data_IF_252248309053
#
_entry.id   IF_252248309053
#
_cell.length_a   1.000
_cell.length_b   1.000
_cell.length_c   1.000
_cell.angle_alpha   90.00
_cell.angle_beta   90.00
_cell.angle_gamma   90.00
#
_symmetry.space_group_name_H-M   'P 1'
#
loop_
_entity.id
_entity.type
_entity.pdbx_description
1 polymer ?
#
# COMPACT_ATOMS: atom_id res chain seq x y z
N UNK A 1 26.48 20.27 21.44
CA UNK A 1 24.85 20.68 20.82
C UNK A 1 23.93 20.40 20.64
N UNK A 2 23.05 20.82 20.42
CA UNK A 2 22.11 20.18 20.25
C UNK A 2 20.68 20.34 18.57
N UNK A 3 20.41 19.07 18.28
CA UNK A 3 19.63 19.33 17.17
C UNK A 3 18.57 18.87 17.34
N UNK A 4 17.64 19.48 16.37
CA UNK A 4 16.38 19.28 16.42
C UNK A 4 15.50 19.19 15.39
N UNK A 5 15.05 18.01 15.15
CA UNK A 5 14.78 17.35 13.43
C UNK A 5 13.32 16.53 13.58
N UNK A 6 12.92 16.52 12.42
CA UNK A 6 11.44 16.27 12.57
C UNK A 6 10.94 15.78 11.05
N UNK A 7 9.92 15.32 10.81
CA UNK A 7 9.50 15.25 9.30
C UNK A 7 9.12 16.94 9.31
N UNK A 8 9.25 17.09 7.40
CA UNK A 8 9.13 18.86 7.10
C UNK A 8 7.50 19.42 7.02
N UNK A 9 7.13 17.83 6.86
CA UNK A 9 5.45 18.47 6.42
C UNK A 9 4.73 18.74 7.59
N UNK A 10 5.02 18.00 9.09
CA UNK A 10 4.98 18.75 10.46
C UNK A 10 5.57 19.46 11.14
N UNK A 11 6.62 20.10 10.57
CA UNK A 11 7.54 20.98 10.78
C UNK A 11 6.83 22.18 12.39
N UNK A 12 5.83 22.37 11.69
CA UNK A 12 5.18 23.69 12.31
C UNK A 12 5.09 22.90 13.87
N UNK A 13 4.52 21.78 14.14
CA UNK A 13 4.28 20.73 15.23
C UNK A 13 5.49 20.59 16.36
N UNK A 14 5.99 21.17 17.48
CA UNK A 14 6.93 21.11 18.18
C UNK A 14 6.87 19.56 18.86
N UNK A 15 5.22 18.95 19.14
CA UNK A 15 4.94 17.10 19.12
C UNK A 15 5.86 16.49 18.16
N UNK A 16 6.26 16.44 16.75
CA UNK A 16 6.39 15.60 15.85
C UNK A 16 8.53 16.29 15.86
N UNK A 17 8.97 16.98 16.77
CA UNK A 17 10.15 17.01 16.49
C UNK A 17 10.95 16.26 17.59
N UNK A 18 11.89 15.54 17.67
CA UNK A 18 12.88 14.81 18.19
C UNK A 18 14.03 15.88 18.52
N UNK A 19 14.73 15.43 19.35
CA UNK A 19 16.21 16.54 19.72
C UNK A 19 17.02 15.43 20.03
N UNK A 20 18.46 15.36 19.93
CA UNK A 20 19.62 14.70 19.71
C UNK A 20 20.65 15.70 20.54
N UNK A 21 21.30 15.44 21.45
CA UNK A 21 22.23 16.45 22.61
C UNK A 21 23.84 15.34 22.02
N UNK A 22 24.65 15.85 21.45
CA UNK A 22 25.84 15.90 21.48
C UNK A 22 26.76 16.32 21.91
N UNK A 23 27.90 16.05 22.38
CA UNK A 23 29.46 16.75 22.71
C UNK A 23 30.64 17.21 21.61
N UNK A 24 29.76 16.05 20.27
CA UNK A 24 31.02 16.00 19.31
C UNK A 24 30.46 17.38 17.93
N UNK A 25 31.15 17.64 17.30
CA UNK A 25 30.90 18.75 16.15
C UNK A 25 29.98 17.90 15.03
N UNK A 26 30.42 16.34 15.20
CA UNK A 26 29.38 15.76 14.26
C UNK A 26 28.15 14.79 15.29
N UNK A 27 27.24 14.38 14.76
CA UNK A 27 26.50 13.44 15.27
C UNK A 27 25.49 12.56 13.90
N UNK A 28 24.86 11.69 14.20
CA UNK A 28 24.19 10.79 13.65
C UNK A 28 23.03 10.44 14.10
N UNK A 29 21.48 10.68 13.01
CA UNK A 29 20.10 10.53 13.51
C UNK A 29 19.96 9.19 13.37
N UNK A 30 19.61 8.32 14.05
CA UNK A 30 18.71 6.67 14.04
C UNK A 30 17.40 7.10 13.96
N UNK A 31 16.50 6.04 13.39
CA UNK A 31 15.25 5.68 13.87
C UNK A 31 14.42 6.72 12.67
N UNK A 32 15.03 7.46 11.80
CA UNK A 32 14.10 8.22 10.80
C UNK A 32 13.37 7.63 9.92
N UNK A 33 12.08 7.88 9.56
CA UNK A 33 11.23 7.34 8.77
C UNK A 33 11.78 7.63 7.48
N UNK A 34 11.12 6.05 6.42
CA UNK A 34 11.95 5.95 4.96
C UNK A 34 10.89 6.58 4.69
N UNK A 35 11.83 7.05 3.10
CA UNK A 35 11.33 8.20 2.35
C UNK A 35 10.50 9.23 2.43
N UNK A 36 11.26 10.14 4.08
CA UNK A 36 10.50 11.32 4.38
C UNK A 36 11.74 12.05 4.12
N UNK A 37 10.96 13.34 3.86
CA UNK A 37 11.62 14.70 3.97
C UNK A 37 11.80 15.24 5.60
N UNK A 38 12.78 15.63 5.91
CA UNK A 38 13.12 15.95 7.22
C UNK A 38 14.01 17.72 7.17
N UNK A 39 13.28 18.00 8.10
CA UNK A 39 13.77 19.44 8.22
C UNK A 39 15.13 19.56 9.93
N UNK A 40 15.83 20.14 9.86
CA UNK A 40 16.74 20.46 11.11
C UNK A 40 17.10 21.31 11.18
N UNK A 41 17.33 21.69 12.81
CA UNK A 41 18.09 22.91 12.91
C UNK A 41 19.19 22.22 14.12
N UNK A 42 20.45 23.10 14.04
CA UNK A 42 21.40 22.94 14.99
C UNK A 42 21.63 24.22 16.18
N UNK A 43 21.70 24.22 17.47
CA UNK A 43 22.35 24.92 18.31
C UNK A 43 23.38 24.70 19.27
N UNK A 44 24.10 25.27 19.70
CA UNK A 44 24.92 25.36 21.00
C UNK A 44 24.03 25.70 22.33
N UNK A 45 24.15 24.84 23.12
CA UNK A 45 23.70 25.07 24.26
C UNK A 45 24.72 25.07 25.72
N UNK A 46 24.34 26.04 26.48
CA UNK A 46 25.63 26.01 27.98
C UNK A 46 24.43 25.91 29.31
N UNK A 47 25.31 26.14 30.46
CA UNK A 47 24.74 25.88 31.74
C UNK A 47 23.83 27.34 31.72
N UNK A 48 23.89 28.75 30.59
CA UNK A 48 22.80 29.48 30.21
C UNK A 48 21.86 29.14 29.88
N UNK A 49 21.79 27.95 28.93
CA UNK A 49 20.65 27.92 28.31
C UNK A 49 20.80 27.27 26.63
N UNK A 50 19.48 27.79 26.23
CA UNK A 50 20.09 27.51 24.51
C UNK A 50 20.39 28.47 23.94
N UNK A 51 21.11 28.30 23.03
CA UNK A 51 21.54 29.26 21.80
C UNK A 51 20.90 29.35 20.71
N UNK A 52 20.89 30.65 19.77
CA UNK A 52 20.16 30.63 18.59
C UNK A 52 20.52 29.28 17.80
N UNK A 53 19.38 28.89 17.13
CA UNK A 53 19.28 27.87 16.29
C UNK A 53 19.92 28.72 14.75
N UNK A 54 20.32 28.03 13.98
CA UNK A 54 20.79 27.95 12.82
C UNK A 54 19.94 27.81 12.38
N UNK A 55 20.34 28.12 10.28
CA UNK A 55 18.83 28.02 9.44
C UNK A 55 18.47 26.55 9.39
N UNK A 56 17.07 25.84 9.08
CA UNK A 56 16.70 25.09 8.68
C UNK A 56 17.63 24.27 7.74
N UNK A 57 17.74 23.05 8.10
CA UNK A 57 18.51 21.99 7.00
C UNK A 57 17.63 20.88 6.55
N UNK A 58 17.75 20.67 5.29
CA UNK A 58 16.27 19.73 4.87
C UNK A 58 17.11 18.54 4.03
N UNK A 59 16.46 17.84 4.13
CA UNK A 59 17.53 15.89 3.44
C UNK A 59 16.08 15.37 3.30
N UNK A 60 16.16 14.50 2.72
CA UNK A 60 14.62 13.16 2.47
C UNK A 60 15.95 11.89 2.73
N UNK A 61 15.27 10.91 3.42
CA UNK A 61 15.43 9.69 3.98
C UNK A 61 15.72 8.45 2.77
N UNK A 62 16.48 7.83 2.05
CA UNK A 62 16.20 6.69 1.18
C UNK A 62 14.58 5.91 0.92
N UNK A 63 14.57 5.72 -0.04
CA UNK A 63 13.44 4.50 -0.70
C UNK A 63 13.94 3.61 0.04
N UNK A 64 12.70 2.79 0.61
CA UNK A 64 12.75 1.07 1.22
C UNK A 64 11.62 0.04 0.34
N UNK A 65 11.43 -1.04 0.61
CA UNK A 65 10.42 -1.96 0.02
C UNK A 65 9.34 -1.29 0.60
N UNK A 66 7.67 -1.51 -0.14
CA UNK A 66 6.95 -0.82 0.63
C UNK A 66 6.10 -2.02 1.65
N UNK A 67 5.21 -1.31 2.60
CA UNK A 67 4.45 -2.20 3.41
C UNK A 67 3.55 -3.08 2.40
N UNK A 68 2.84 -4.23 2.98
CA UNK A 68 1.81 -5.06 2.09
C UNK A 68 0.70 -3.53 1.54
N UNK A 69 0.23 -4.42 0.64
CA UNK A 69 -0.84 -3.84 0.08
C UNK A 69 -2.09 -3.91 1.51
N UNK A 70 -3.40 -2.62 1.12
CA UNK A 70 -4.19 -2.99 2.06
C UNK A 70 -5.71 -3.58 1.81
N UNK A 71 -6.43 -3.74 2.07
CA UNK A 71 -7.89 -3.77 1.99
C UNK A 71 -7.74 -5.04 0.83
N UNK A 72 -6.98 -6.49 0.67
CA UNK A 72 -7.13 -7.02 -0.02
C UNK A 72 -8.58 -7.84 -0.10
N UNK A 73 -9.27 -8.38 -1.14
CA UNK A 73 -10.79 -8.88 -1.21
C UNK A 73 -10.98 -9.87 -2.87
N UNK A 74 -11.07 -10.45 -2.37
CA UNK A 74 -11.18 -11.58 -3.17
C UNK A 74 -12.78 -11.72 -3.97
N UNK A 75 -13.37 -11.84 -4.78
CA UNK A 75 -14.60 -11.69 -5.17
C UNK A 75 -14.99 -13.31 -6.73
N UNK A 76 -15.69 -13.43 -6.18
CA UNK A 76 -15.86 -15.14 -7.43
C UNK A 76 -17.02 -14.36 -8.51
N UNK A 77 -16.18 -14.28 -9.80
CA UNK A 77 -16.89 -13.82 -11.18
C UNK A 77 -17.51 -15.01 -11.62
N UNK A 78 -16.94 -16.21 -11.85
CA UNK A 78 -17.19 -17.96 -12.69
C UNK A 78 -17.19 -18.67 -11.55
N UNK A 79 -17.52 -19.78 -12.40
CA UNK A 79 -16.86 -21.23 -11.64
C UNK A 79 -15.49 -21.39 -12.14
N UNK A 80 -14.97 -20.56 -12.57
CA UNK A 80 -13.17 -20.85 -13.00
C UNK A 80 -12.78 -19.51 -12.94
N UNK A 81 -13.05 -18.36 -12.57
CA UNK A 81 -12.73 -16.99 -12.16
C UNK A 81 -12.99 -16.12 -10.90
N UNK A 82 -11.84 -15.54 -10.22
CA UNK A 82 -12.17 -14.89 -9.00
C UNK A 82 -11.38 -13.36 -9.51
N UNK A 83 -12.04 -12.35 -8.77
CA UNK A 83 -11.64 -11.09 -9.12
C UNK A 83 -10.90 -10.61 -7.62
N UNK A 84 -9.62 -10.21 -7.84
CA UNK A 84 -8.82 -9.94 -6.37
C UNK A 84 -8.88 -8.22 -6.84
N UNK A 85 -9.18 -7.95 -5.56
CA UNK A 85 -9.02 -5.97 -5.44
C UNK A 85 -8.24 -6.19 -4.14
N UNK A 86 -6.98 -4.94 -4.43
CA UNK A 86 -6.68 -4.12 -3.01
C UNK A 86 -6.74 -2.65 -3.05
N UNK A 87 -6.08 -2.26 -2.21
CA UNK A 87 -5.71 -0.73 -1.62
C UNK A 87 -4.29 -0.62 -1.60
N UNK A 88 -3.24 0.68 -1.69
CA UNK A 88 -2.53 1.06 -1.57
C UNK A 88 -1.76 0.74 -0.56
N UNK A 89 -0.33 0.52 -0.04
CA UNK A 89 -0.28 0.35 1.79
C UNK A 89 -0.07 1.70 1.81
N UNK A 90 -0.36 1.37 3.63
CA UNK A 90 -0.42 2.76 4.15
C UNK A 90 0.83 3.62 3.95
N UNK A 91 1.71 3.01 4.23
CA UNK A 91 3.23 3.15 4.36
C UNK A 91 4.18 2.41 3.09
N UNK A 92 3.90 3.00 2.14
CA UNK A 92 4.66 2.55 0.53
C UNK A 92 6.42 3.01 0.30
N UNK A 93 6.93 3.62 1.56
CA UNK A 93 8.01 3.67 1.52
C UNK A 93 8.75 4.47 0.60
N UNK A 94 8.27 4.74 -0.54
CA UNK A 94 8.81 5.59 -1.85
C UNK A 94 7.70 5.16 -2.72
N UNK A 95 8.15 5.16 -4.17
CA UNK A 95 7.18 5.35 -4.77
C UNK A 95 6.94 4.10 -5.13
N UNK A 96 5.29 3.75 -5.45
CA UNK A 96 5.55 2.49 -6.35
C UNK A 96 5.07 2.31 -7.48
N UNK A 97 5.99 1.06 -7.99
CA UNK A 97 6.28 0.65 -9.30
C UNK A 97 5.27 -0.14 -10.00
N UNK A 98 5.25 -1.24 -8.81
CA UNK A 98 4.46 -2.50 -9.45
C UNK A 98 3.32 -3.05 -8.11
N UNK A 99 2.58 -3.87 -8.56
CA UNK A 99 2.02 -5.01 -7.86
C UNK A 99 2.09 -6.30 -8.02
N UNK A 100 2.03 -7.12 -7.82
CA UNK A 100 2.70 -8.48 -7.83
C UNK A 100 1.05 -9.21 -7.27
N UNK A 101 0.32 -9.68 -7.61
CA UNK A 101 -0.90 -10.61 -7.58
C UNK A 101 -0.36 -12.32 -7.46
N UNK A 102 -0.25 -13.00 -6.50
CA UNK A 102 -0.26 -14.24 -6.00
C UNK A 102 -1.49 -15.23 -6.16
N UNK A 103 -1.35 -16.21 -6.47
CA UNK A 103 -2.42 -17.52 -6.77
C UNK A 103 -1.73 -18.93 -6.46
N UNK A 104 -2.50 -19.68 -5.24
CA UNK A 104 -2.12 -20.85 -5.06
C UNK A 104 -3.07 -21.70 -4.30
N UNK A 105 -3.31 -23.03 -5.17
CA UNK A 105 -4.31 -23.78 -4.77
C UNK A 105 -3.75 -24.14 -3.55
N UNK A 106 -5.15 -24.49 -2.51
CA UNK A 106 -4.81 -24.92 -1.58
C UNK A 106 -5.36 -26.42 -1.66
N UNK A 107 -4.27 -27.34 -1.92
CA UNK A 107 -4.65 -28.96 -1.90
C UNK A 107 -2.97 -29.58 -1.40
N UNK A 108 -3.29 -30.83 -1.71
CA UNK A 108 -1.76 -31.67 -1.00
C UNK A 108 -0.78 -31.63 -2.03
N UNK A 109 -1.41 -31.61 -3.60
CA UNK A 109 -0.80 -32.28 -4.17
C UNK A 109 0.17 -30.24 -4.30
N UNK A 110 -0.60 -29.64 -4.43
CA UNK A 110 0.20 -27.79 -4.28
C UNK A 110 0.64 -27.43 -3.29
N UNK A 111 0.69 -28.33 -1.96
CA UNK A 111 1.51 -27.83 -1.05
C UNK A 111 3.10 -27.35 -1.51
N UNK A 112 4.08 -28.21 -2.03
CA UNK A 112 5.51 -27.67 -2.67
C UNK A 112 5.34 -26.99 -4.26
N UNK A 113 4.33 -27.16 -4.92
CA UNK A 113 4.09 -25.81 -5.81
C UNK A 113 4.33 -24.32 -5.58
N UNK A 114 5.03 -23.62 -6.14
CA UNK A 114 5.57 -22.75 -6.59
C UNK A 114 4.16 -21.61 -6.82
N UNK A 115 3.55 -20.05 -5.60
CA UNK A 115 2.43 -19.41 -6.00
C UNK A 115 2.75 -19.36 -7.43
N UNK A 116 1.52 -19.34 -8.52
CA UNK A 116 1.45 -18.33 -9.83
C UNK A 116 1.48 -16.94 -9.03
N UNK A 117 2.26 -16.02 -10.25
CA UNK A 117 2.16 -14.55 -9.51
C UNK A 117 2.17 -13.92 -11.36
N UNK A 118 1.54 -13.00 -10.77
CA UNK A 118 1.30 -11.94 -12.07
C UNK A 118 1.20 -10.44 -11.78
N UNK A 119 2.28 -9.51 -12.41
CA UNK A 119 2.89 -8.51 -12.10
C UNK A 119 2.09 -7.34 -12.39
N UNK A 120 0.89 -6.64 -12.27
CA UNK A 120 0.10 -5.52 -12.81
C UNK A 120 0.99 -3.82 -12.29
N UNK A 121 0.73 -2.71 -13.32
CA UNK A 121 1.04 -1.61 -13.19
C UNK A 121 0.52 -0.84 -11.90
N UNK A 122 1.02 0.13 -11.44
CA UNK A 122 0.85 0.62 -10.19
C UNK A 122 -0.27 1.21 -9.77
N UNK A 123 -0.87 1.96 -11.29
CA UNK A 123 -2.48 2.54 -11.50
C UNK A 123 -3.99 1.24 -11.39
N UNK A 124 -3.22 0.04 -11.13
CA UNK A 124 -4.60 -1.24 -11.25
C UNK A 124 -4.25 -1.56 -10.38
N UNK A 125 -5.45 -1.52 -9.37
CA UNK A 125 -5.75 -1.90 -8.30
C UNK A 125 -6.85 -3.02 -7.99
N UNK A 126 -6.76 -3.96 -9.46
CA UNK A 126 -7.58 -5.04 -9.61
C UNK A 126 -7.11 -6.52 -10.57
N UNK A 127 -7.31 -7.48 -10.40
CA UNK A 127 -7.28 -8.61 -11.50
C UNK A 127 -7.72 -9.73 -11.11
N UNK A 128 -7.93 -10.06 -12.70
CA UNK A 128 -9.14 -11.51 -13.06
C UNK A 128 -8.08 -12.67 -12.52
N UNK A 129 -7.99 -13.35 -11.46
CA UNK A 129 -7.52 -14.67 -11.71
C UNK A 129 -8.39 -15.80 -12.24
N UNK A 130 -8.08 -16.47 -13.80
CA UNK A 130 -8.98 -17.02 -14.37
C UNK A 130 -8.14 -18.77 -15.06
N UNK A 131 -9.25 -19.86 -15.36
CA UNK A 131 -8.52 -20.50 -15.00
C UNK A 131 -7.99 -21.70 -14.14
N UNK A 132 -9.00 -21.10 -13.18
CA UNK A 132 -9.22 -21.79 -12.01
C UNK A 132 -9.67 -23.15 -11.71
N UNK A 133 -9.51 -24.19 -11.10
CA UNK A 133 -9.55 -25.69 -11.11
C UNK A 133 -11.26 -25.50 -10.09
N UNK A 134 -12.40 -25.70 -10.85
CA UNK A 134 -13.66 -25.91 -10.09
C UNK A 134 -14.15 -26.86 -8.94
N UNK A 135 -14.54 -25.49 -7.40
CA UNK A 135 -14.51 -26.07 -6.25
C UNK A 135 -13.23 -26.27 -5.58
N UNK A 136 -11.87 -26.01 -6.02
CA UNK A 136 -10.91 -26.42 -5.34
C UNK A 136 -11.04 -24.90 -5.03
N UNK A 137 -10.13 -24.92 -3.48
CA UNK A 137 -9.90 -23.24 -3.05
C UNK A 137 -8.26 -22.88 -3.34
N UNK A 138 -8.63 -21.86 -2.91
CA UNK A 138 -7.29 -20.69 -3.45
C UNK A 138 -6.95 -19.67 -2.76
N UNK A 139 -5.67 -19.75 -2.49
CA UNK A 139 -5.25 -18.43 -1.63
C UNK A 139 -4.77 -17.23 -2.58
N UNK A 140 -5.13 -16.10 -2.21
CA UNK A 140 -4.50 -14.70 -2.93
C UNK A 140 -4.16 -14.28 -2.13
N UNK A 141 -2.83 -13.31 -2.36
CA UNK A 141 -2.49 -12.32 -1.93
C UNK A 141 -1.61 -11.69 -2.82
N UNK A 142 -1.28 -10.16 -2.08
CA UNK A 142 -0.58 -8.92 -3.17
C UNK A 142 0.93 -8.36 -2.18
N UNK A 143 1.34 -8.17 -3.27
CA UNK A 143 2.63 -7.32 -2.80
C UNK A 143 2.68 -5.80 -3.43
N UNK A 144 3.30 -5.19 -2.83
CA UNK A 144 3.64 -3.68 -3.69
C UNK A 144 5.44 -3.77 -4.02
N UNK A 145 5.47 -3.13 -5.07
CA UNK A 145 6.93 -3.07 -5.10
C UNK A 145 7.19 -1.59 -5.69
N UNK A 146 8.88 -1.13 -4.57
CA UNK A 146 9.15 0.14 -5.11
C UNK A 146 10.53 -0.42 -5.97
N UNK A 147 11.07 0.65 -6.96
CA UNK A 147 12.42 0.82 -7.43
C UNK A 147 13.34 0.00 -6.34
N UNK A 148 13.56 -0.02 -4.91
CA UNK A 148 14.70 -0.76 -4.03
C UNK A 148 13.89 -2.03 -4.21
N UNK A 149 12.93 -2.50 -4.36
CA UNK A 149 12.36 -3.82 -4.38
C UNK A 149 11.35 -4.70 -3.90
N UNK A 150 10.91 -5.44 -3.92
CA UNK A 150 9.43 -6.54 -3.40
C UNK A 150 8.91 -5.69 -1.80
N UNK A 151 7.87 -5.53 -1.58
CA UNK A 151 7.58 -5.50 -0.06
C UNK A 151 6.95 -7.00 0.14
N UNK A 152 6.30 -6.61 1.85
CA UNK A 152 6.11 -8.19 2.65
C UNK A 152 4.67 -8.04 1.78
N UNK A 153 4.03 -9.89 1.59
CA UNK A 153 2.69 -9.93 1.23
C UNK A 153 1.63 -9.84 2.00
N UNK A 154 0.47 -9.12 2.08
CA UNK A 154 -1.17 -8.76 2.17
C UNK A 154 -1.16 -10.35 3.49
N UNK A 155 -2.18 -10.06 3.82
CA UNK A 155 -2.60 -11.01 4.34
C UNK A 155 -3.00 -12.20 3.32
N UNK A 156 -3.31 -13.44 3.03
CA UNK A 156 -4.14 -13.72 2.07
C UNK A 156 -5.62 -13.99 2.20
N UNK A 157 -6.21 -13.80 0.88
CA UNK A 157 -7.22 -14.19 1.32
C UNK A 157 -7.88 -15.67 0.49
N UNK A 158 -9.21 -16.43 0.94
CA UNK A 158 -9.08 -17.49 0.74
C UNK A 158 -10.53 -17.95 -0.18
N UNK A 159 -10.81 -17.83 -1.08
CA UNK A 159 -12.24 -18.06 -1.47
C UNK A 159 -11.76 -19.52 -3.36
N UNK A 160 -12.95 -19.98 -3.05
CA UNK A 160 -12.89 -21.03 -4.17
C UNK A 160 -14.12 -20.38 -5.03
N UNK A 161 -13.98 -20.86 -6.86
CA UNK A 161 -14.51 -20.24 -7.55
C UNK A 161 -16.15 -21.10 -7.48
N UNK A 162 -16.86 -20.48 -8.10
CA UNK A 162 -18.57 -20.95 -7.97
C UNK A 162 -19.02 -20.58 -9.65
N UNK A 163 -20.10 -21.72 -9.66
CA UNK A 163 -20.94 -21.10 -10.24
C UNK A 163 -22.57 -20.86 -10.22
N UNK A 164 -22.58 -20.33 -8.69
CA UNK A 164 -23.51 -20.16 -8.08
C UNK A 164 -23.04 -18.41 -7.61
N UNK A 165 -23.06 -17.38 -8.06
CA UNK A 165 -22.77 -16.31 -7.22
C UNK A 165 -23.83 -15.56 -7.42
N UNK A 166 -24.28 -15.12 -6.16
CA UNK A 166 -25.50 -13.81 -6.00
C UNK A 166 -25.07 -12.71 -6.74
N UNK A 167 -26.42 -11.94 -7.47
CA UNK A 167 -25.83 -10.96 -7.84
C UNK A 167 -25.35 -9.93 -6.49
N UNK A 168 -24.03 -9.34 -7.16
CA UNK A 168 -23.57 -8.41 -5.80
C UNK A 168 -22.77 -7.36 -6.22
N UNK A 169 -23.10 -6.03 -5.58
CA UNK A 169 -21.98 -5.12 -6.26
C UNK A 169 -20.58 -5.28 -6.27
N UNK A 170 -19.68 -5.33 -6.48
CA UNK A 170 -18.36 -5.68 -6.79
C UNK A 170 -17.26 -4.37 -6.01
N UNK A 171 -18.06 -3.48 -6.90
CA UNK A 171 -17.38 -2.05 -7.00
C UNK A 171 -18.10 -1.07 -6.07
N UNK A 172 -17.81 -0.84 -4.64
CA UNK A 172 -17.52 0.78 -4.39
C UNK A 172 -16.73 0.75 -3.28
N UNK A 173 -15.72 1.86 -3.46
CA UNK A 173 -14.71 2.20 -2.82
C UNK A 173 -16.17 3.35 -1.82
N UNK A 174 -15.88 3.81 -0.62
CA UNK A 174 -17.21 4.62 -0.08
C UNK A 174 -16.56 5.73 -0.29
N UNK A 175 -15.84 5.98 -0.96
CA UNK A 175 -15.40 7.70 -1.67
C UNK A 175 -14.93 7.34 -3.01
N UNK A 176 -15.72 8.59 -3.74
CA UNK A 176 -15.10 8.71 -5.00
C UNK A 176 -14.98 10.20 -5.13
N UNK A 177 -13.51 10.25 -6.08
CA UNK A 177 -13.27 11.78 -6.39
C UNK A 177 -14.01 11.94 -7.52
N UNK A 178 -14.55 13.36 -8.23
CA UNK A 178 -14.88 14.00 -9.44
C UNK A 178 -13.80 14.84 -9.84
N UNK A 179 -13.71 15.41 -10.88
CA UNK A 179 -12.95 16.69 -11.32
C UNK A 179 -13.98 17.30 -11.31
N UNK A 180 -13.94 18.95 -10.71
CA UNK A 180 -15.09 20.29 -11.07
C UNK A 180 -15.82 20.21 -12.12
N UNK A 181 -16.81 19.74 -12.46
CA UNK A 181 -17.39 20.27 -13.73
C UNK A 181 -17.30 19.41 -14.80
N UNK A 182 -16.86 18.44 -14.40
CA UNK A 182 -16.70 17.07 -15.11
C UNK A 182 -17.69 15.94 -15.10
N UNK A 183 -18.24 15.47 -15.96
CA UNK A 183 -19.13 13.96 -15.51
C UNK A 183 -18.78 13.32 -14.78
N UNK A 184 -19.44 12.86 -14.13
CA UNK A 184 -19.30 11.82 -12.79
C UNK A 184 -19.51 10.05 -13.55
N UNK A 185 -18.94 9.61 -13.57
CA UNK A 185 -18.65 8.26 -14.15
C UNK A 185 -18.64 7.56 -13.02
N UNK A 186 -19.49 6.71 -12.65
CA UNK A 186 -19.72 5.87 -11.38
C UNK A 186 -19.08 4.40 -12.04
N UNK A 187 -18.45 3.91 -11.38
CA UNK A 187 -17.73 2.49 -11.65
C UNK A 187 -18.78 1.52 -11.16
N UNK A 188 -20.19 0.76 -11.74
CA UNK A 188 -20.47 -0.51 -11.34
C UNK A 188 -20.60 -1.56 -11.78
N UNK A 189 -19.51 -2.40 -11.05
CA UNK A 189 -19.07 -3.40 -11.17
C UNK A 189 -20.29 -4.38 -10.42
N UNK A 190 -20.83 -5.21 -11.26
CA UNK A 190 -21.45 -6.30 -10.46
C UNK A 190 -21.09 -7.59 -11.07
N UNK A 191 -21.20 -8.11 -9.97
CA UNK A 191 -21.18 -9.59 -10.23
C UNK A 191 -22.27 -10.70 -9.80
N UNK A 192 -22.03 -11.67 -10.36
CA UNK A 192 -23.49 -12.54 -10.18
C UNK A 192 -23.21 -13.60 -11.69
N UNK A 193 -24.17 -15.05 -11.41
CA UNK A 193 -23.89 -16.23 -12.34
C UNK A 193 -25.24 -16.56 -12.16
N UNK A 194 -26.11 -16.53 -13.22
CA UNK A 194 -26.16 -15.60 -14.39
C UNK A 194 -25.52 -14.14 -13.99
N UNK A 195 -24.66 -13.63 -15.26
CA UNK A 195 -24.26 -12.10 -14.96
C UNK A 195 -25.38 -11.42 -14.72
N UNK A 196 -25.30 -10.36 -13.94
CA UNK A 196 -26.50 -9.76 -13.90
C UNK A 196 -26.39 -8.62 -14.79
N UNK A 197 -27.93 -7.83 -15.34
CA UNK A 197 -28.38 -7.00 -16.35
C UNK A 197 -27.98 -5.61 -15.90
N UNK A 198 -27.35 -4.94 -16.42
CA UNK A 198 -27.04 -4.29 -15.69
C UNK A 198 -27.77 -2.61 -16.44
N UNK A 199 -29.07 -2.03 -15.50
CA UNK A 199 -29.38 -1.16 -15.90
C UNK A 199 -29.67 0.45 -15.01
N UNK A 200 -29.51 1.28 -15.49
CA UNK A 200 -29.81 2.68 -15.25
C UNK A 200 -30.95 2.63 -15.12
N UNK A 201 -31.91 3.33 -14.10
CA UNK A 201 -33.32 3.67 -14.36
C UNK A 201 -33.60 5.28 -13.58
#
# INVERSE_FOLDING_TARGET
YKVVYGPSDTWYDENTKDTKITSSSETILHGLKKYTNYSMQVLAFTSGGDGVRSTPIHCQTEQDVPEPPSAVKALVMTGESILVSWKPPTQPNGVVVQYTVYVKEESDEAKDEEPKSTKVPPFQMSYEATGLKKKARYEFWVTASTNIGEGQPSKPVQLAPSNRVPAKIASFDDKFTATYREDVKLPCLAVGVPAPEVKWK
#
